data_IF_816621611040
#
_entry.id   IF_816621611040
#
_cell.length_a   1.000
_cell.length_b   1.000
_cell.length_c   1.000
_cell.angle_alpha   90.00
_cell.angle_beta   90.00
_cell.angle_gamma   90.00
#
_symmetry.space_group_name_H-M   'P 1'
#
loop_
_entity.id
_entity.type
_entity.pdbx_description
1 polymer ?
#
# COMPACT_ATOMS: atom_id res chain seq x y z
N UNK A 1 1.91 -68.31 32.72
CA UNK A 1 1.52 -67.73 31.01
C UNK A 1 1.64 -66.18 30.79
N UNK A 2 2.06 -65.03 30.73
CA UNK A 2 2.20 -64.10 30.98
C UNK A 2 1.63 -63.15 29.54
N UNK A 3 0.35 -62.09 29.64
CA UNK A 3 0.19 -61.45 28.99
C UNK A 3 1.46 -60.42 28.44
N UNK A 4 1.41 -60.54 26.54
CA UNK A 4 1.91 -59.73 25.73
C UNK A 4 0.99 -58.27 25.64
N UNK A 5 1.65 -57.13 25.90
CA UNK A 5 1.00 -55.59 25.66
C UNK A 5 1.88 -55.77 24.02
N UNK A 6 1.22 -55.01 23.45
CA UNK A 6 1.57 -53.69 22.24
C UNK A 6 1.03 -52.43 22.62
N UNK A 7 1.65 -51.66 21.75
CA UNK A 7 2.66 -51.36 20.80
C UNK A 7 3.38 -49.94 21.73
N UNK A 8 4.59 -49.33 21.14
CA UNK A 8 5.30 -48.28 21.17
C UNK A 8 5.75 -47.85 20.10
N UNK A 9 5.26 -46.94 19.52
CA UNK A 9 5.56 -45.95 18.05
C UNK A 9 6.93 -45.26 18.31
N UNK A 10 7.96 -45.77 17.24
CA UNK A 10 8.89 -45.08 16.69
C UNK A 10 8.88 -43.77 16.20
N UNK A 11 9.19 -41.97 17.80
CA UNK A 11 9.05 -40.93 17.07
C UNK A 11 10.26 -40.79 16.37
N UNK A 12 10.08 -40.50 15.06
CA UNK A 12 11.11 -40.27 14.34
C UNK A 12 11.47 -38.15 14.31
N UNK A 13 12.69 -38.02 15.59
CA UNK A 13 12.83 -36.93 15.43
C UNK A 13 13.99 -36.22 13.87
N UNK A 14 13.41 -35.54 12.92
CA UNK A 14 13.68 -35.25 11.70
C UNK A 14 14.62 -33.98 12.04
N UNK A 15 15.60 -33.85 12.78
CA UNK A 15 16.90 -32.66 12.75
C UNK A 15 17.07 -31.82 11.40
N UNK A 16 16.66 -30.40 11.75
CA UNK A 16 16.96 -29.52 10.76
C UNK A 16 18.59 -28.93 10.62
N UNK A 17 19.00 -28.60 9.48
CA UNK A 17 19.88 -28.05 9.85
C UNK A 17 20.35 -26.46 9.44
N UNK A 18 21.28 -26.09 10.54
CA UNK A 18 20.95 -24.37 10.74
C UNK A 18 20.69 -23.41 9.45
N UNK A 19 20.67 -22.67 9.50
CA UNK A 19 20.26 -21.75 8.34
C UNK A 19 21.48 -20.90 7.87
N UNK A 20 21.68 -21.32 6.59
CA UNK A 20 23.12 -20.22 6.49
C UNK A 20 22.55 -18.87 6.04
N UNK A 21 22.93 -18.07 6.32
CA UNK A 21 22.66 -15.94 6.10
C UNK A 21 22.80 -16.31 4.84
N UNK A 22 21.96 -15.89 3.60
CA UNK A 22 21.81 -15.13 2.62
C UNK A 22 22.77 -13.64 2.61
N UNK A 23 23.34 -13.10 1.89
CA UNK A 23 23.73 -12.21 1.23
C UNK A 23 22.85 -11.40 1.10
N UNK A 24 22.97 -9.79 0.92
CA UNK A 24 22.08 -8.89 0.58
C UNK A 24 22.41 -8.78 -1.03
N UNK A 25 21.00 -8.91 -1.44
CA UNK A 25 20.90 -8.50 -3.35
C UNK A 25 21.20 -6.93 -3.34
N UNK A 26 22.21 -6.52 -5.00
CA UNK A 26 22.25 -5.39 -4.77
C UNK A 26 20.84 -4.27 -5.01
N UNK A 27 20.92 -3.02 -5.23
CA UNK A 27 19.98 -2.49 -5.14
C UNK A 27 19.38 -2.20 -6.80
N UNK A 28 17.95 -1.96 -7.29
CA UNK A 28 17.79 -1.86 -8.60
C UNK A 28 18.49 -0.71 -8.95
N UNK A 29 18.92 -0.22 -9.97
CA UNK A 29 19.36 1.11 -10.79
C UNK A 29 17.76 1.81 -10.99
N UNK A 30 17.80 3.13 -10.62
CA UNK A 30 17.03 4.13 -10.83
C UNK A 30 16.63 4.13 -12.52
N UNK A 31 15.01 3.31 -12.56
CA UNK A 31 14.55 3.61 -13.74
C UNK A 31 13.69 4.64 -13.43
N UNK A 32 13.62 5.40 -14.30
CA UNK A 32 12.53 6.72 -14.88
C UNK A 32 11.24 6.52 -14.63
N UNK A 33 10.11 6.36 -13.88
CA UNK A 33 8.79 5.97 -14.12
C UNK A 33 8.45 6.64 -15.32
N UNK A 34 8.00 6.09 -16.29
CA UNK A 34 7.68 7.23 -17.43
C UNK A 34 6.19 7.71 -16.61
N UNK A 35 5.53 8.91 -17.79
CA UNK A 35 3.93 9.52 -17.37
C UNK A 35 3.56 8.42 -17.25
N UNK A 36 1.55 9.17 -16.61
CA UNK A 36 1.19 7.68 -16.95
C UNK A 36 0.37 7.90 -18.07
N UNK A 37 0.89 8.81 -18.54
CA UNK A 37 -0.02 9.09 -20.11
C UNK A 37 1.06 8.00 -20.84
N UNK A 38 1.93 7.57 -21.16
CA UNK A 38 2.79 6.65 -21.96
C UNK A 38 2.34 5.54 -21.58
N UNK A 39 1.99 4.96 -20.44
CA UNK A 39 1.05 3.66 -20.31
C UNK A 39 -0.10 3.02 -20.90
N UNK A 40 -0.66 4.45 -21.00
CA UNK A 40 -1.89 4.63 -21.80
C UNK A 40 -1.86 4.27 -23.06
N UNK A 41 -0.48 4.46 -23.98
CA UNK A 41 -0.34 4.46 -25.41
C UNK A 41 -0.22 3.12 -25.40
N UNK A 42 1.03 2.47 -24.89
CA UNK A 42 1.27 1.10 -24.43
C UNK A 42 -0.06 0.16 -24.75
N UNK A 43 -0.65 0.77 -23.72
CA UNK A 43 -1.77 -0.35 -23.39
C UNK A 43 -2.71 -0.22 -24.66
N UNK A 44 -3.23 0.96 -25.35
CA UNK A 44 -3.31 0.94 -26.43
C UNK A 44 -3.12 -0.11 -27.71
N UNK A 45 -1.56 0.02 -27.56
CA UNK A 45 -0.53 -0.88 -28.99
C UNK A 45 -1.06 -2.09 -28.70
N UNK A 46 -1.02 -2.64 -27.30
CA UNK A 46 -1.38 -4.13 -26.73
C UNK A 46 -2.35 -4.80 -27.05
N UNK A 47 -3.50 -3.84 -26.97
CA UNK A 47 -4.91 -4.43 -27.48
C UNK A 47 -4.98 -4.40 -28.83
N UNK A 48 -4.05 -3.78 -29.85
CA UNK A 48 -4.68 -3.68 -31.56
C UNK A 48 -3.88 -4.92 -31.78
N UNK A 49 -2.90 -5.77 -30.97
CA UNK A 49 -2.67 -6.71 -31.68
C UNK A 49 -1.83 -6.90 -32.63
N UNK A 50 -0.89 -6.10 -33.01
CA UNK A 50 0.14 -6.01 -34.24
C UNK A 50 1.63 -6.21 -33.28
N UNK A 51 2.23 -6.99 -33.77
CA UNK A 51 3.39 -7.62 -33.33
C UNK A 51 4.82 -6.37 -32.92
N UNK A 52 5.16 -6.38 -31.77
CA UNK A 52 5.66 -5.38 -31.95
C UNK A 52 7.25 -5.07 -31.82
N UNK A 53 7.59 -5.17 -33.08
CA UNK A 53 8.76 -5.51 -34.00
C UNK A 53 9.26 -5.24 -35.06
N UNK A 54 8.90 -4.13 -35.83
CA UNK A 54 8.88 -3.77 -36.61
C UNK A 54 8.60 -1.72 -36.86
N UNK A 55 8.66 -1.25 -35.94
CA UNK A 55 8.77 -0.12 -35.59
C UNK A 55 9.68 0.55 -34.95
N UNK A 56 10.52 1.08 -35.19
CA UNK A 56 11.52 2.04 -34.75
C UNK A 56 10.80 3.37 -34.78
N UNK A 57 11.50 4.49 -33.87
CA UNK A 57 10.12 5.37 -33.72
C UNK A 57 11.31 6.33 -34.53
N UNK A 58 10.26 7.24 -35.32
CA UNK A 58 10.81 8.40 -36.13
C UNK A 58 11.33 9.28 -35.05
N UNK A 59 12.49 10.04 -35.52
CA UNK A 59 13.32 11.26 -35.48
C UNK A 59 12.00 12.30 -35.06
N UNK A 60 12.33 12.43 -34.05
CA UNK A 60 11.22 13.87 -33.34
C UNK A 60 11.39 15.37 -34.46
N UNK A 61 10.97 15.61 -34.88
CA UNK A 61 10.82 16.57 -35.69
C UNK A 61 10.02 17.58 -33.94
N UNK A 62 10.96 19.50 -33.94
CA UNK A 62 10.19 20.06 -33.36
C UNK A 62 9.59 20.63 -34.00
N UNK A 63 7.80 20.43 -32.78
CA UNK A 63 6.40 21.33 -33.22
C UNK A 63 6.86 22.39 -32.02
N UNK A 64 5.99 23.57 -32.63
CA UNK A 64 5.88 24.52 -31.87
C UNK A 64 5.45 24.48 -30.26
N UNK A 65 6.50 25.09 -29.91
CA UNK A 65 6.61 24.78 -28.15
C UNK A 65 5.53 25.78 -27.50
N UNK A 66 3.94 25.30 -27.75
CA UNK A 66 3.40 25.78 -26.85
C UNK A 66 3.21 26.59 -25.36
N UNK A 67 3.07 28.14 -25.45
CA UNK A 67 3.49 28.35 -24.04
C UNK A 67 2.72 28.30 -23.56
N UNK A 68 1.70 27.08 -22.80
CA UNK A 68 0.50 26.70 -22.05
C UNK A 68 1.04 26.62 -20.11
N UNK A 69 0.27 27.71 -20.35
CA UNK A 69 -0.58 27.62 -18.79
C UNK A 69 0.22 27.04 -17.27
N UNK A 70 0.79 28.57 -16.61
CA UNK A 70 0.58 28.56 -15.31
C UNK A 70 -0.22 27.91 -14.66
N UNK A 71 0.02 27.27 -13.56
CA UNK A 71 -1.17 26.40 -12.48
C UNK A 71 -2.53 27.43 -12.38
N UNK A 72 -3.53 26.65 -12.69
CA UNK A 72 -4.60 27.38 -12.46
C UNK A 72 -4.77 27.43 -10.96
N UNK A 73 -5.04 28.67 -10.52
CA UNK A 73 -5.39 28.99 -9.05
C UNK A 73 -6.61 28.72 -8.97
N UNK A 74 -7.15 27.14 -8.93
CA UNK A 74 -8.59 26.59 -8.29
C UNK A 74 -7.93 26.51 -6.32
N UNK A 75 -9.19 26.58 -5.77
CA UNK A 75 -9.41 26.64 -4.68
C UNK A 75 -9.20 25.09 -4.12
N UNK A 76 -7.30 24.73 -3.69
CA UNK A 76 -7.73 23.41 -3.89
C UNK A 76 -8.05 23.28 -1.91
N UNK A 77 -8.79 22.06 -1.53
CA UNK A 77 -8.93 21.88 -0.59
C UNK A 77 -7.44 21.32 0.56
N UNK A 78 -7.11 21.89 1.66
CA UNK A 78 -6.04 21.33 2.22
C UNK A 78 -6.25 19.64 3.16
N UNK A 79 -4.83 19.27 3.14
CA UNK A 79 -4.88 18.17 3.47
C UNK A 79 -3.96 17.98 4.58
N UNK A 80 -4.46 17.72 5.85
CA UNK A 80 -3.45 17.52 6.56
C UNK A 80 -3.27 15.88 6.94
N UNK A 81 -2.29 15.27 6.92
CA UNK A 81 -1.74 13.49 6.83
C UNK A 81 -1.40 13.44 8.29
N UNK A 82 -1.46 12.74 8.78
CA UNK A 82 -0.80 11.75 9.88
C UNK A 82 0.09 10.57 9.68
N UNK A 83 1.17 10.57 9.35
CA UNK A 83 1.59 9.23 9.14
C UNK A 83 2.08 9.06 10.25
N UNK A 84 1.89 8.00 10.99
CA UNK A 84 1.85 7.51 12.48
C UNK A 84 4.04 6.50 12.19
N UNK A 85 3.54 6.24 11.08
CA UNK A 85 5.54 5.33 11.09
C UNK A 85 5.00 3.92 11.90
N UNK A 86 6.03 3.59 12.07
CA UNK A 86 6.18 2.22 13.15
C UNK A 86 5.56 2.98 14.73
N UNK A 87 4.28 3.13 14.56
CA UNK A 87 4.02 3.28 15.73
C UNK A 87 1.73 3.93 15.99
N UNK A 88 1.55 3.18 17.21
CA UNK A 88 2.14 3.12 18.17
C UNK A 88 2.62 1.64 18.67
N UNK A 89 3.57 1.50 19.44
CA UNK A 89 4.10 -0.53 19.97
C UNK A 89 3.62 -1.38 20.19
N UNK A 90 1.89 -1.14 20.48
CA UNK A 90 0.85 -2.22 20.69
C UNK A 90 -0.29 -1.74 20.47
N UNK A 91 -1.14 -2.61 20.36
CA UNK A 91 -2.95 -2.13 19.84
C UNK A 91 -3.37 -1.80 20.82
N UNK A 92 -3.62 -1.68 21.97
CA UNK A 92 -4.18 -1.04 22.98
C UNK A 92 -3.91 0.73 23.02
N UNK A 93 -2.43 0.91 22.89
CA UNK A 93 -2.12 2.22 22.52
C UNK A 93 -2.20 2.55 21.21
N UNK A 94 -2.73 2.25 19.75
CA UNK A 94 -3.22 2.68 18.82
C UNK A 94 -4.84 2.23 19.35
N UNK A 95 -5.82 2.03 19.58
CA UNK A 95 -6.97 1.88 19.91
C UNK A 95 -7.09 3.26 21.17
N UNK A 96 -6.08 3.72 22.18
CA UNK A 96 -6.58 4.71 22.84
C UNK A 96 -6.80 5.81 22.02
N UNK A 97 -5.39 6.03 21.03
CA UNK A 97 -4.81 7.04 20.48
C UNK A 97 -5.92 7.75 19.30
N UNK A 98 -6.85 5.90 18.74
CA UNK A 98 -7.55 6.46 17.79
C UNK A 98 -9.21 6.91 18.14
N UNK A 99 -9.35 5.83 19.78
CA UNK A 99 -10.49 6.82 20.75
C UNK A 99 -10.64 8.21 20.91
N UNK A 100 -9.36 8.56 21.39
CA UNK A 100 -9.13 10.05 21.64
C UNK A 100 -9.27 11.09 20.29
N UNK A 101 -8.75 10.42 19.40
CA UNK A 101 -8.90 10.73 17.89
C UNK A 101 -10.11 10.77 17.67
N UNK A 102 -11.25 10.54 17.69
CA UNK A 102 -12.41 10.22 17.19
C UNK A 102 -13.16 10.83 18.04
N UNK A 103 -13.41 11.05 19.30
CA UNK A 103 -13.63 11.78 20.36
C UNK A 103 -13.61 13.58 20.13
N UNK A 104 -12.03 13.74 19.81
CA UNK A 104 -11.59 15.19 19.84
C UNK A 104 -12.15 15.93 18.31
N UNK A 105 -12.10 14.92 17.46
CA UNK A 105 -12.36 15.35 15.84
C UNK A 105 -14.25 15.70 15.82
N UNK A 106 -14.82 14.43 16.52
CA UNK A 106 -16.35 14.86 16.43
C UNK A 106 -16.78 16.09 17.36
N UNK A 107 -15.66 16.48 18.78
CA UNK A 107 -16.47 17.78 19.60
C UNK A 107 -16.01 18.49 18.76
N UNK A 108 -14.86 18.85 18.05
CA UNK A 108 -14.67 20.12 17.27
C UNK A 108 -14.62 20.48 16.34
N UNK A 109 -15.57 19.63 15.31
CA UNK A 109 -16.17 20.05 13.86
C UNK A 109 -16.29 20.63 13.50
N UNK A 110 -16.56 22.07 14.40
CA UNK A 110 -17.33 22.84 13.21
C UNK A 110 -16.20 23.40 12.51
N UNK A 111 -16.81 23.48 10.85
CA UNK A 111 -16.17 23.80 9.86
C UNK A 111 -14.68 23.39 9.71
N UNK A 112 -14.22 21.99 9.51
CA UNK A 112 -12.98 21.78 9.13
C UNK A 112 -12.37 22.06 7.79
N UNK A 113 -12.10 23.44 7.51
CA UNK A 113 -11.13 23.48 6.11
C UNK A 113 -10.23 22.78 5.85
N UNK A 114 -9.76 22.06 6.44
CA UNK A 114 -8.92 21.52 5.66
C UNK A 114 -9.60 19.27 6.05
N UNK A 115 -8.98 18.81 5.13
CA UNK A 115 -8.99 17.04 5.15
C UNK A 115 -8.21 16.66 5.87
N UNK A 116 -8.56 15.41 7.04
CA UNK A 116 -7.29 14.60 7.65
C UNK A 116 -7.51 13.59 7.54
N UNK A 117 -6.28 13.09 7.09
CA UNK A 117 -6.10 11.67 7.02
C UNK A 117 -5.02 10.67 8.33
N UNK A 118 -5.07 9.72 8.67
CA UNK A 118 -3.93 9.15 9.13
C UNK A 118 -3.91 7.70 8.53
N UNK A 119 -2.38 7.64 8.43
CA UNK A 119 -1.77 6.47 8.05
C UNK A 119 -1.05 5.69 9.14
N UNK A 120 -2.28 4.58 9.81
CA UNK A 120 -1.75 3.81 11.15
C UNK A 120 -0.63 2.61 10.28
N UNK A 121 0.34 2.02 10.47
CA UNK A 121 0.70 0.54 10.81
C UNK A 121 -0.37 -0.17 10.36
N UNK A 122 0.05 -0.53 9.39
CA UNK A 122 -0.55 -2.18 8.84
C UNK A 122 -1.59 -3.04 9.92
N UNK A 123 -0.89 -3.58 10.70
CA UNK A 123 -1.77 -4.24 12.27
C UNK A 123 -2.74 -3.46 12.51
N UNK A 124 -2.96 -2.03 12.29
CA UNK A 124 -3.69 -1.01 13.06
C UNK A 124 -5.14 -0.59 12.14
N UNK A 125 -5.19 -1.40 10.96
CA UNK A 125 -5.40 -0.59 9.60
C UNK A 125 -7.45 -0.28 9.83
N UNK A 126 -7.36 -2.08 9.87
CA UNK A 126 -8.54 -2.16 10.10
C UNK A 126 -9.19 -1.79 11.78
N UNK A 127 -8.49 -1.74 12.53
CA UNK A 127 -9.28 -1.07 13.59
C UNK A 127 -9.23 0.73 13.58
N UNK A 128 -8.24 0.97 13.23
CA UNK A 128 -8.49 2.80 12.71
C UNK A 128 -9.76 2.98 12.00
N UNK A 129 -10.03 2.34 10.70
CA UNK A 129 -11.13 2.28 10.28
C UNK A 129 -12.48 1.85 10.50
N UNK A 130 -12.97 1.01 11.52
CA UNK A 130 -13.40 1.12 12.40
C UNK A 130 -14.35 1.73 13.31
N UNK A 131 -12.99 2.25 14.07
CA UNK A 131 -13.11 3.27 14.81
C UNK A 131 -13.40 4.72 14.67
N UNK A 132 -12.87 4.82 13.34
CA UNK A 132 -12.86 6.37 13.22
C UNK A 132 -13.85 6.53 11.82
N UNK A 133 -14.76 5.56 11.40
CA UNK A 133 -16.27 5.74 11.13
C UNK A 133 -17.14 6.66 11.72
N UNK A 134 -17.38 7.19 10.75
CA UNK A 134 -18.22 8.33 10.85
C UNK A 134 -17.64 9.74 11.79
N UNK A 135 -16.39 9.38 11.92
CA UNK A 135 -16.03 10.98 12.72
C UNK A 135 -15.61 12.25 11.26
N UNK A 136 -15.60 11.94 10.08
CA UNK A 136 -14.65 12.32 8.82
C UNK A 136 -13.28 12.13 8.98
N UNK A 137 -12.61 11.92 9.81
CA UNK A 137 -11.39 11.42 9.72
C UNK A 137 -11.35 10.35 8.50
N UNK A 138 -10.29 10.38 7.62
CA UNK A 138 -9.94 9.52 6.75
C UNK A 138 -9.02 8.70 6.72
N UNK A 139 -8.89 6.76 6.39
CA UNK A 139 -7.55 6.42 6.97
C UNK A 139 -7.15 6.28 5.61
N UNK A 140 -5.86 5.99 5.50
CA UNK A 140 -5.01 5.10 4.26
C UNK A 140 -3.54 4.62 4.96
N UNK A 141 -3.45 3.42 3.98
CA UNK A 141 -2.45 2.81 4.26
C UNK A 141 -0.73 3.17 4.07
N UNK A 142 0.52 2.76 5.17
CA UNK A 142 1.44 3.34 4.80
C UNK A 142 1.98 3.28 3.49
N UNK A 143 1.88 1.99 2.95
CA UNK A 143 2.60 1.79 1.56
C UNK A 143 1.16 0.70 0.44
N UNK A 144 1.80 0.35 -0.70
CA UNK A 144 0.69 -0.69 -0.63
C UNK A 144 2.07 -1.42 -2.19
N UNK A 145 1.38 -2.60 -2.31
CA UNK A 145 2.39 -3.43 -3.19
C UNK A 145 1.68 -3.06 -5.01
N UNK A 146 2.95 -3.33 -6.20
CA UNK A 146 2.20 -3.07 -6.83
C UNK A 146 1.04 -4.00 -7.44
N UNK A 147 1.17 -5.35 -7.08
CA UNK A 147 0.82 -6.56 -7.80
C UNK A 147 -1.36 -6.42 -6.98
N UNK A 148 -1.51 -6.69 -7.92
CA UNK A 148 -3.30 -7.24 -7.31
C UNK A 148 -3.42 -8.56 -6.81
N UNK A 149 -2.39 -9.10 -6.90
CA UNK A 149 -2.85 -10.99 -6.43
C UNK A 149 -1.56 -11.67 -6.57
N UNK A 150 -1.40 -12.53 -5.88
CA UNK A 150 -0.35 -13.52 -6.16
C UNK A 150 0.59 -14.05 -5.11
N UNK A 151 1.61 -14.74 -5.44
CA UNK A 151 2.73 -15.01 -4.41
C UNK A 151 3.69 -14.25 -4.12
N UNK A 152 3.29 -13.05 -3.48
CA UNK A 152 3.96 -11.89 -3.16
C UNK A 152 3.94 -11.37 -1.55
N UNK A 153 4.60 -12.23 -0.83
CA UNK A 153 4.97 -12.01 0.94
C UNK A 153 5.36 -10.69 1.64
N UNK A 154 4.38 -10.60 2.16
CA UNK A 154 4.51 -9.28 2.90
C UNK A 154 3.98 -8.72 2.42
N UNK A 155 3.71 -8.15 0.83
CA UNK A 155 2.74 -7.23 0.02
C UNK A 155 1.91 -6.58 0.59
N UNK A 156 1.35 -5.61 0.01
CA UNK A 156 -0.29 -5.50 0.75
C UNK A 156 -0.82 -5.23 -0.79
N UNK A 157 -1.79 -5.24 -1.28
CA UNK A 157 -2.25 -5.18 -2.77
C UNK A 157 -3.56 -3.71 -2.39
N UNK A 158 -3.44 -2.95 -3.23
CA UNK A 158 -4.57 -1.78 -3.01
C UNK A 158 -5.83 -2.21 -2.61
N UNK A 159 -6.31 -3.33 -3.69
CA UNK A 159 -7.76 -3.66 -3.49
C UNK A 159 -8.05 -4.31 -1.86
N UNK A 160 -7.08 -4.57 -1.18
CA UNK A 160 -7.28 -5.23 -0.14
C UNK A 160 -7.41 -3.72 0.86
N UNK A 161 -6.91 -2.37 1.00
CA UNK A 161 -6.70 -1.83 1.92
C UNK A 161 -8.26 -1.22 1.04
N UNK A 162 -8.45 -1.32 -0.19
CA UNK A 162 -9.95 -0.45 -0.67
C UNK A 162 -11.37 -1.46 0.47
N UNK A 163 -10.76 -2.37 0.57
CA UNK A 163 -11.76 -3.21 0.91
C UNK A 163 -11.80 -3.33 2.60
N UNK A 164 -10.74 -2.60 3.32
CA UNK A 164 -10.84 -2.29 4.56
C UNK A 164 -11.92 -1.38 4.57
N UNK A 165 -11.70 -0.35 3.68
CA UNK A 165 -12.58 0.73 3.55
C UNK A 165 -11.46 2.42 3.98
N UNK A 166 -10.08 1.73 3.44
CA UNK A 166 -9.01 3.05 3.37
C UNK A 166 -9.13 3.98 2.20
N UNK A 167 -9.27 4.98 2.28
CA UNK A 167 -9.52 6.03 0.85
C UNK A 167 -8.15 6.35 0.42
N UNK A 168 -7.11 6.24 0.94
CA UNK A 168 -5.48 7.15 0.90
C UNK A 168 -4.39 5.37 0.79
N UNK A 169 -3.85 6.15 0.36
CA UNK A 169 -2.19 5.04 0.48
C UNK A 169 -0.87 6.69 0.64
#
# INVERSE_FOLDING_TARGET
MPLRLLPLAASALLLAPPCEAFAPSPPPLARRTPPVSALFSYLDSLSSGQDARSHAPPAAQGGPVASGGGPSSALRRPVVAGNWKLNPATLPEASNLLQLLSANFLNNRADAAAEVVVFPPFPYLSEAVSVLQGTGIKVGAQNVGLQTKGAFTGEVAPSMVRSLGGDYV
#
